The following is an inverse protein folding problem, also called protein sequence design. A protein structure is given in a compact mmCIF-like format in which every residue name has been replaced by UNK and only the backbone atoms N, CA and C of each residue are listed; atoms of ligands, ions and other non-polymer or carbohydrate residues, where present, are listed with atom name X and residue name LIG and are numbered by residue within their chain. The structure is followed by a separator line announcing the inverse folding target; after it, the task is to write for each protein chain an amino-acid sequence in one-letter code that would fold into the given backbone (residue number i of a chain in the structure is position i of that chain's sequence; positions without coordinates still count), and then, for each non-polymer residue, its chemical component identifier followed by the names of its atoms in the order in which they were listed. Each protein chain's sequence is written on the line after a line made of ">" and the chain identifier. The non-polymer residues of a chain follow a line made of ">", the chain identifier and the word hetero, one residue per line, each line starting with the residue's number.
data_IF_729359560339
#
_entry.id   IF_729359560339
#
_cell.length_a   1.000
_cell.length_b   1.000
_cell.length_c   1.000
_cell.angle_alpha   90.00
_cell.angle_beta   90.00
_cell.angle_gamma   90.00
#
_symmetry.space_group_name_H-M   'P 1'
#
loop_
_entity.id
_entity.type
_entity.pdbx_description
1 polymer ?
#
# COMPACT_ATOMS: atom_id res chain seq x y z
N UNK A 1 -5.36 12.52 -29.06
CA UNK A 1 -5.83 11.83 -27.87
C UNK A 1 -4.97 11.04 -27.99
N UNK A 2 -5.90 9.38 -28.53
CA UNK A 2 -5.36 8.15 -28.38
C UNK A 2 -4.43 7.88 -29.32
N UNK A 3 -3.98 8.48 -30.14
CA UNK A 3 -2.65 8.13 -30.91
C UNK A 3 -1.36 8.83 -30.32
N UNK A 4 -1.86 10.21 -29.87
CA UNK A 4 -0.59 10.32 -28.70
C UNK A 4 -0.17 9.33 -27.85
N UNK A 5 -1.32 8.99 -26.70
CA UNK A 5 -1.16 8.17 -25.83
C UNK A 5 -0.20 7.23 -26.56
N UNK A 6 -0.99 6.45 -27.37
CA UNK A 6 -0.34 5.20 -27.79
C UNK A 6 1.11 5.20 -28.59
N UNK A 7 1.26 6.89 -28.94
CA UNK A 7 2.86 7.05 -29.45
C UNK A 7 3.76 7.09 -28.12
N UNK A 8 3.18 7.72 -27.24
CA UNK A 8 4.09 7.93 -26.02
C UNK A 8 4.04 6.43 -24.86
N UNK A 9 3.23 5.43 -25.09
CA UNK A 9 3.77 4.45 -24.57
C UNK A 9 4.67 3.49 -25.63
N UNK A 10 4.27 3.71 -26.71
CA UNK A 10 5.86 2.61 -27.46
C UNK A 10 6.82 3.69 -28.04
N UNK A 11 6.95 4.76 -27.20
CA UNK A 11 8.55 5.44 -26.87
C UNK A 11 9.22 4.86 -26.06
N UNK A 12 8.44 4.69 -24.88
CA UNK A 12 8.90 3.80 -23.51
C UNK A 12 9.74 2.65 -23.68
N UNK A 13 11.15 2.76 -23.29
CA UNK A 13 12.31 0.94 -23.39
C UNK A 13 11.41 0.67 -23.14
N UNK A 14 10.61 -1.20 -23.97
CA UNK A 14 9.84 -1.97 -22.99
C UNK A 14 10.83 -3.23 -22.93
N UNK A 15 11.87 -3.31 -22.65
CA UNK A 15 12.70 -4.26 -22.43
C UNK A 15 12.81 -4.64 -21.30
N UNK A 16 12.31 -5.88 -20.76
CA UNK A 16 12.66 -6.91 -19.58
C UNK A 16 13.50 -6.25 -18.99
N UNK A 17 13.16 -5.89 -17.42
CA UNK A 17 14.16 -5.76 -16.64
C UNK A 17 14.00 -6.26 -15.73
N UNK A 18 13.40 -7.81 -15.57
CA UNK A 18 13.26 -9.33 -14.92
C UNK A 18 13.13 -8.64 -13.57
N UNK A 19 12.39 -7.54 -13.24
CA UNK A 19 12.41 -7.15 -11.47
C UNK A 19 11.06 -7.29 -11.52
N UNK A 20 10.53 -8.28 -10.27
CA UNK A 20 9.55 -7.90 -9.78
C UNK A 20 8.96 -7.08 -8.55
N UNK A 21 7.77 -6.55 -8.98
CA UNK A 21 6.98 -5.25 -8.51
C UNK A 21 5.70 -5.73 -7.81
N UNK A 22 5.39 -5.26 -6.58
CA UNK A 22 4.63 -5.51 -5.27
C UNK A 22 4.20 -3.90 -5.33
N UNK A 23 2.93 -3.82 -5.89
CA UNK A 23 1.58 -2.77 -6.00
C UNK A 23 0.91 -2.82 -4.26
N UNK A 24 0.91 -2.12 -3.89
CA UNK A 24 0.07 -2.04 -2.62
C UNK A 24 -1.01 -0.77 -2.87
N UNK A 25 -2.01 -0.77 -3.17
CA UNK A 25 -3.38 0.24 -3.33
C UNK A 25 -3.77 0.43 -0.95
N UNK A 26 -3.62 1.50 -0.80
CA UNK A 26 -3.89 1.72 0.73
C UNK A 26 -4.59 3.21 0.54
N UNK A 27 -5.84 2.85 1.32
CA UNK A 27 -7.02 3.54 1.08
C UNK A 27 -6.89 3.99 2.90
N UNK A 28 -6.55 5.42 3.43
CA UNK A 28 -7.34 5.95 4.92
C UNK A 28 -7.60 5.11 5.50
N UNK A 29 -6.67 4.37 6.53
CA UNK A 29 -6.66 2.91 7.43
C UNK A 29 -7.09 1.92 7.34
N UNK A 30 -7.90 1.60 5.85
CA UNK A 30 -7.73 0.18 5.52
C UNK A 30 -6.74 -0.81 5.19
N UNK A 31 -7.15 -2.13 5.46
CA UNK A 31 -6.39 -3.34 5.15
C UNK A 31 -5.76 -3.45 3.95
N UNK A 32 -4.34 -3.14 3.34
CA UNK A 32 -3.29 -2.99 2.57
C UNK A 32 -4.00 -3.97 1.93
N UNK A 33 -4.06 -3.52 0.08
CA UNK A 33 -4.46 -4.08 -0.50
C UNK A 33 -3.15 -4.46 -2.38
N UNK A 34 -3.08 -5.98 -2.46
CA UNK A 34 -2.21 -5.97 -3.26
C UNK A 34 -2.72 -6.42 -4.74
N UNK A 35 -2.21 -6.08 -5.43
CA UNK A 35 -2.68 -5.98 -6.96
C UNK A 35 -2.77 -7.45 -7.70
N UNK A 36 -3.53 -8.43 -7.92
CA UNK A 36 -3.21 -9.45 -8.64
C UNK A 36 -3.16 -8.85 -10.07
N UNK A 37 -3.09 -10.27 -10.72
CA UNK A 37 -3.43 -9.77 -12.10
C UNK A 37 -4.45 -9.45 -12.87
N UNK A 38 -4.43 -9.00 -14.21
CA UNK A 38 -5.69 -7.84 -15.22
C UNK A 38 -6.02 -6.98 -14.47
N UNK A 39 -5.73 -6.31 -13.15
CA UNK A 39 -5.60 -5.04 -12.71
C UNK A 39 -5.14 -4.07 -13.69
N UNK A 40 -5.00 -2.89 -13.57
CA UNK A 40 -4.70 -1.80 -14.25
C UNK A 40 -3.46 -1.77 -13.71
N UNK A 41 -2.91 -2.12 -12.36
CA UNK A 41 -1.41 -2.21 -11.93
C UNK A 41 -0.65 -3.34 -12.87
N UNK A 42 -1.55 -4.62 -12.81
CA UNK A 42 -0.90 -5.04 -13.43
C UNK A 42 -0.21 -5.21 -14.80
N UNK A 43 -1.44 -4.42 -15.21
CA UNK A 43 -1.03 -3.72 -16.72
C UNK A 43 0.27 -2.60 -16.75
N UNK A 44 0.01 -1.51 -16.04
CA UNK A 44 0.84 -0.82 -16.10
C UNK A 44 2.16 -1.36 -15.51
N UNK A 45 2.50 -2.51 -14.98
CA UNK A 45 3.86 -2.75 -14.40
C UNK A 45 4.58 -3.61 -15.67
N UNK A 46 3.87 -4.52 -16.32
CA UNK A 46 3.84 -5.39 -17.42
C UNK A 46 4.22 -3.81 -18.79
N UNK A 47 3.59 -3.03 -18.84
CA UNK A 47 4.11 -2.16 -19.91
C UNK A 47 5.39 -1.44 -19.50
N UNK A 48 5.88 -1.45 -18.20
CA UNK A 48 6.97 -0.71 -18.02
C UNK A 48 8.46 -2.01 -17.78
N UNK A 49 8.09 -3.09 -18.60
CA UNK A 49 9.15 -4.20 -18.66
C UNK A 49 9.07 -4.62 -17.36
N UNK A 50 8.70 -4.46 -16.51
CA UNK A 50 8.69 -5.44 -15.28
C UNK A 50 7.65 -6.74 -14.65
N UNK A 51 7.81 -7.34 -13.77
CA UNK A 51 6.44 -8.45 -13.36
C UNK A 51 6.24 -8.09 -12.61
N UNK A 52 4.87 -8.47 -12.57
CA UNK A 52 3.94 -8.45 -10.89
C UNK A 52 4.47 -9.75 -9.83
N UNK A 53 4.40 -8.84 -8.72
CA UNK A 53 5.45 -10.21 -7.98
C UNK A 53 3.96 -11.02 -7.08
N UNK A 54 2.85 -10.70 -7.78
CA UNK A 54 1.66 -11.31 -7.36
C UNK A 54 1.00 -12.14 -8.23
N UNK A 55 1.00 -13.25 -8.00
CA UNK A 55 0.68 -14.01 -8.94
C UNK A 55 -0.81 -15.13 -8.57
N UNK A 56 -1.08 -15.85 -9.45
CA UNK A 56 -2.50 -16.67 -9.00
C UNK A 56 -3.70 -16.13 -8.39
N UNK A 57 -4.34 -14.48 -8.67
CA UNK A 57 -5.65 -13.93 -8.30
C UNK A 57 -5.57 -12.96 -9.48
N UNK A 58 -6.77 -12.42 -9.82
CA UNK A 58 -6.91 -11.72 -10.89
C UNK A 58 -7.29 -10.33 -10.45
N UNK A 59 -7.62 -10.19 -9.05
CA UNK A 59 -8.02 -8.84 -8.80
C UNK A 59 -7.28 -8.05 -7.49
N UNK A 60 -7.60 -7.15 -6.78
CA UNK A 60 -7.01 -6.69 -5.54
C UNK A 60 -7.99 -7.74 -4.67
N UNK A 61 -6.32 -7.79 -3.71
CA UNK A 61 -6.72 -8.67 -2.44
C UNK A 61 -5.89 -8.20 -1.57
N UNK A 62 -6.63 -8.39 -0.05
CA UNK A 62 -6.07 -7.88 1.14
C UNK A 62 -4.13 -8.34 1.05
N UNK A 63 -3.55 -7.75 1.78
CA UNK A 63 -1.94 -8.21 1.46
C UNK A 63 -1.91 -9.05 3.35
N UNK A 64 -1.45 -10.06 3.18
CA UNK A 64 -0.68 -10.52 4.18
C UNK A 64 0.49 -10.61 4.28
N UNK A 65 0.97 -10.68 6.06
CA UNK A 65 2.56 -10.79 5.41
C UNK A 65 3.07 -11.58 5.06
N UNK A 66 2.78 -13.06 4.58
CA UNK A 66 2.89 -14.61 4.03
C UNK A 66 2.89 -13.92 2.41
N UNK A 67 1.77 -13.56 2.51
CA UNK A 67 1.81 -12.84 0.74
C UNK A 67 2.92 -11.88 0.59
N UNK A 68 3.23 -11.13 1.24
CA UNK A 68 4.50 -10.22 0.49
C UNK A 68 5.85 -11.11 0.80
N UNK A 69 5.69 -11.86 1.87
CA UNK A 69 7.64 -12.61 1.56
C UNK A 69 7.51 -13.66 0.70
N UNK A 70 6.16 -14.51 0.71
CA UNK A 70 6.41 -15.46 -1.10
C UNK A 70 6.71 -14.39 -1.86
N UNK A 71 5.72 -13.49 -1.83
CA UNK A 71 5.89 -12.58 -3.46
C UNK A 71 7.17 -12.25 -3.89
N UNK A 72 8.72 -12.31 -2.76
CA UNK A 72 9.98 -12.06 -3.15
C UNK A 72 9.82 -10.75 -3.87
N UNK A 73 9.32 -9.29 -3.48
CA UNK A 73 9.78 -8.40 -4.64
C UNK A 73 10.93 -7.81 -4.55
N UNK A 74 11.67 -7.14 -5.92
CA UNK A 74 12.66 -6.52 -5.54
C UNK A 74 12.16 -4.97 -5.62
N UNK A 75 10.75 -4.79 -5.92
CA UNK A 75 10.40 -3.35 -5.67
C UNK A 75 8.91 -3.55 -5.15
N UNK A 76 8.67 -2.36 -4.63
CA UNK A 76 7.57 -1.85 -3.54
C UNK A 76 7.11 -0.67 -4.46
N UNK A 77 5.95 -0.84 -4.79
CA UNK A 77 4.94 0.89 -5.05
C UNK A 77 3.68 0.81 -4.52
N UNK A 78 3.58 2.11 -4.32
CA UNK A 78 2.95 2.49 -3.12
C UNK A 78 2.43 4.26 -3.72
N UNK A 79 0.56 4.22 -3.70
CA UNK A 79 0.52 5.93 -4.00
C UNK A 79 1.13 6.76 -2.75
N UNK A 80 1.46 7.80 -3.28
CA UNK A 80 1.45 9.14 -2.39
C UNK A 80 0.61 8.85 -1.33
N UNK A 81 -0.64 9.11 -1.84
CA UNK A 81 -2.07 9.34 -0.93
C UNK A 81 -1.59 7.86 0.60
N UNK A 82 -1.57 6.66 -0.20
CA UNK A 82 -0.89 5.38 0.29
C UNK A 82 -0.25 6.03 1.87
N UNK A 83 0.87 6.34 1.25
CA UNK A 83 2.06 6.96 2.28
C UNK A 83 1.46 7.72 3.47
N UNK A 84 1.12 9.04 2.85
CA UNK A 84 0.15 10.10 3.59
C UNK A 84 -1.09 9.71 4.62
N UNK A 85 -1.72 8.50 4.21
CA UNK A 85 -2.77 7.71 5.00
C UNK A 85 -2.26 6.57 6.18
N UNK A 86 -0.90 6.16 5.86
CA UNK A 86 -0.40 5.62 6.87
C UNK A 86 0.55 6.53 7.76
N UNK A 87 1.30 7.71 7.17
CA UNK A 87 1.57 8.19 8.50
C UNK A 87 0.70 9.17 9.11
N UNK A 88 -0.63 9.76 8.95
CA UNK A 88 -1.62 10.00 9.67
C UNK A 88 -2.06 8.87 10.92
N UNK A 89 -1.82 7.42 10.43
CA UNK A 89 -2.41 6.66 11.54
C UNK A 89 -1.21 6.38 12.65
N UNK A 90 0.25 7.44 12.03
CA UNK A 90 1.76 7.43 13.53
C UNK A 90 1.05 8.52 14.52
N UNK A 91 0.98 9.55 13.54
CA UNK A 91 0.84 10.84 14.03
C UNK A 91 -0.46 10.81 14.92
N UNK A 92 -1.73 10.29 14.46
CA UNK A 92 -2.90 10.02 15.42
C UNK A 92 -2.62 8.83 16.76
N UNK A 93 -2.03 7.90 15.94
CA UNK A 93 -1.60 7.14 17.67
C UNK A 93 0.01 7.84 18.76
N UNK A 94 0.64 8.47 18.02
CA UNK A 94 1.75 9.24 19.12
C UNK A 94 0.65 10.71 19.88
N UNK A 95 -0.06 11.19 18.66
CA UNK A 95 -1.20 11.93 19.73
C UNK A 95 -2.19 11.61 20.74
N UNK A 96 -2.78 10.49 20.23
CA UNK A 96 -3.64 9.77 21.67
C UNK A 96 -2.60 9.46 22.54
N UNK A 97 -1.48 8.74 22.33
CA UNK A 97 -0.40 8.76 23.45
C UNK A 97 0.25 9.52 23.90
N UNK A 98 0.00 10.97 23.85
CA UNK A 98 0.07 12.32 24.47
C UNK A 98 -0.64 12.77 25.47
N UNK A 99 -1.67 12.11 25.04
CA UNK A 99 -3.19 12.72 26.16
C UNK A 99 -3.57 11.77 27.31
N UNK A 100 -2.85 10.52 28.22
CA UNK A 100 -3.67 10.39 29.43
C UNK A 100 -2.50 9.89 30.48
N UNK A 101 -2.63 10.75 31.64
CA UNK A 101 -3.38 11.24 32.89
C UNK A 101 -2.79 11.72 33.80
N UNK A 102 -2.98 13.15 34.29
CA UNK A 102 -2.91 12.66 35.71
C UNK A 102 -4.22 13.61 36.20
N UNK A 103 -5.49 13.52 36.07
CA UNK A 103 -6.87 13.44 36.42
C UNK A 103 -7.54 12.71 37.67
N UNK A 104 -6.77 11.64 37.54
CA UNK A 104 -7.75 10.43 38.66
C UNK A 104 -7.41 11.08 40.16
N UNK A 105 -7.89 11.47 40.27
CA UNK A 105 -7.77 12.24 42.20
C UNK A 105 -8.88 11.14 43.00
N UNK A 106 -8.66 9.91 43.21
CA UNK A 106 -8.80 9.36 44.76
C UNK A 106 -9.91 10.24 45.22
N UNK A 107 -10.96 10.38 45.77
CA UNK A 107 -11.44 10.85 46.69
C UNK A 107 -11.85 9.67 47.06
N UNK A 108 -11.45 9.41 48.39
CA UNK A 108 -11.52 8.64 49.89
C UNK A 108 -12.99 9.58 50.49
N UNK A 109 -13.91 8.72 50.87
CA UNK A 109 -14.88 8.79 51.55
C UNK A 109 -14.74 7.71 52.52
N UNK A 110 -14.79 7.59 53.78
CA UNK A 110 -14.79 7.00 55.03
C UNK A 110 -16.47 7.55 55.56
N UNK A 111 -16.64 6.87 56.17
CA UNK A 111 -17.88 5.85 57.38
C UNK A 111 -19.41 6.72 56.78
N UNK A 112 -20.13 6.08 57.44
CA UNK A 112 -21.11 5.73 58.50
C UNK A 112 -21.49 4.22 58.30
#
# INVERSE_FOLDING_TARGET
>A
MRNTLRAELAALPASPLNKRVLFILNHGGMTAMAAGQQTGADAAIRAAGLQNAMQGFTRYQPLSQEGTIASQPDLVVISQDGIKSAGRGRESMEAAGSGTDPGGTRQAGAGH
#
